data_IF_836000028467
#
_entry.id   IF_836000028467
#
_cell.length_a   1.000
_cell.length_b   1.000
_cell.length_c   1.000
_cell.angle_alpha   90.00
_cell.angle_beta   90.00
_cell.angle_gamma   90.00
#
_symmetry.space_group_name_H-M   'P 1'
#
loop_
_entity.id
_entity.type
_entity.pdbx_description
1 polymer ?
#
# COMPACT_ATOMS: atom_id res chain seq x y z
N UNK A 1 -28.99 64.81 -27.08
CA UNK A 1 -29.53 63.56 -26.96
C UNK A 1 -27.77 62.66 -26.61
N UNK A 2 -27.91 62.34 -24.87
CA UNK A 2 -26.61 61.54 -24.54
C UNK A 2 -27.12 60.05 -24.31
N UNK A 3 -26.36 59.53 -25.38
CA UNK A 3 -26.37 57.76 -25.33
C UNK A 3 -25.12 57.40 -24.28
N UNK A 4 -26.16 56.97 -23.23
CA UNK A 4 -25.57 56.17 -22.03
C UNK A 4 -25.37 54.71 -22.12
N UNK A 5 -23.97 54.51 -22.64
CA UNK A 5 -23.37 52.85 -22.91
C UNK A 5 -23.15 52.65 -21.70
N UNK A 6 -23.79 51.21 -21.21
CA UNK A 6 -24.14 50.53 -20.42
C UNK A 6 -22.40 49.86 -20.69
N UNK A 7 -22.04 49.23 -19.67
CA UNK A 7 -20.69 48.37 -19.87
C UNK A 7 -21.26 47.30 -19.17
N UNK A 8 -21.27 46.46 -19.48
CA UNK A 8 -21.78 45.20 -18.66
C UNK A 8 -20.85 44.40 -18.46
N UNK A 9 -19.72 44.24 -17.18
CA UNK A 9 -18.65 43.71 -16.49
C UNK A 9 -19.24 41.99 -16.30
N UNK A 10 -19.08 40.96 -16.92
CA UNK A 10 -19.26 39.48 -17.06
C UNK A 10 -17.98 39.09 -16.13
N UNK A 11 -18.59 38.78 -14.90
CA UNK A 11 -17.77 38.46 -14.04
C UNK A 11 -17.94 36.99 -14.20
N UNK A 12 -16.58 36.48 -14.54
CA UNK A 12 -16.56 34.72 -14.88
C UNK A 12 -15.64 34.12 -13.44
N UNK A 13 -16.52 33.26 -12.55
CA UNK A 13 -16.21 32.77 -11.34
C UNK A 13 -14.87 31.48 -11.99
N UNK A 14 -14.50 31.69 -11.74
CA UNK A 14 -13.25 30.30 -11.68
C UNK A 14 -13.79 29.70 -10.83
N UNK A 15 -14.35 28.50 -10.77
CA UNK A 15 -14.65 27.38 -9.79
C UNK A 15 -13.83 26.28 -9.68
N UNK A 16 -12.51 26.71 -8.90
CA UNK A 16 -11.78 25.55 -8.51
C UNK A 16 -12.31 24.39 -8.36
N UNK A 17 -11.97 23.51 -9.16
CA UNK A 17 -12.20 21.84 -8.84
C UNK A 17 -11.11 21.37 -8.29
N UNK A 18 -10.81 21.20 -6.66
CA UNK A 18 -10.71 20.42 -5.91
C UNK A 18 -9.99 19.71 -6.81
N UNK A 19 -8.24 19.70 -6.89
CA UNK A 19 -7.22 18.75 -7.71
C UNK A 19 -7.84 16.98 -7.14
N UNK A 20 -8.78 16.24 -7.66
CA UNK A 20 -8.72 14.86 -7.09
C UNK A 20 -7.61 14.39 -6.75
N UNK A 21 -7.17 13.76 -5.91
CA UNK A 21 -5.68 13.47 -5.90
C UNK A 21 -5.84 12.04 -6.62
N UNK A 22 -4.68 12.05 -7.94
CA UNK A 22 -4.34 11.35 -8.21
C UNK A 22 -4.39 9.79 -7.62
N UNK A 23 -5.48 8.74 -7.92
CA UNK A 23 -5.28 7.33 -7.01
C UNK A 23 -4.01 6.73 -7.70
N UNK A 24 -2.89 6.98 -8.76
CA UNK A 24 -1.93 6.14 -8.43
C UNK A 24 -0.86 6.93 -7.30
N UNK A 25 -0.80 8.16 -6.94
CA UNK A 25 -0.21 8.98 -6.27
C UNK A 25 -0.60 8.62 -4.70
N UNK A 26 -2.20 8.06 -4.46
CA UNK A 26 -2.00 7.88 -3.20
C UNK A 26 -2.16 6.48 -2.88
N UNK A 27 -2.14 5.44 -3.93
CA UNK A 27 -1.42 3.94 -3.95
C UNK A 27 0.14 4.29 -3.30
N UNK A 28 0.47 5.26 -4.21
CA UNK A 28 1.93 4.93 -3.57
C UNK A 28 2.53 5.72 -2.34
N UNK A 29 1.84 6.65 -1.95
CA UNK A 29 1.99 7.23 -0.67
C UNK A 29 1.16 5.97 0.34
N UNK A 30 0.48 5.40 -0.08
CA UNK A 30 0.01 4.74 0.91
C UNK A 30 0.85 3.12 1.33
N UNK A 31 1.66 2.84 -0.01
CA UNK A 31 2.75 1.39 -0.33
C UNK A 31 4.18 2.38 1.19
N UNK A 32 4.69 3.43 0.90
CA UNK A 32 5.54 4.16 1.48
C UNK A 32 5.62 4.63 2.61
N UNK A 33 3.70 4.65 3.35
CA UNK A 33 3.41 5.11 4.71
C UNK A 33 3.46 3.43 5.59
N UNK A 34 3.06 2.79 4.44
CA UNK A 34 2.94 1.08 5.11
C UNK A 34 4.61 0.83 5.85
N UNK A 35 5.86 0.88 5.18
CA UNK A 35 6.81 0.78 5.12
C UNK A 35 7.45 1.32 6.32
N UNK A 36 7.38 3.18 6.15
CA UNK A 36 7.78 3.90 7.28
C UNK A 36 6.96 3.18 8.43
N UNK A 37 5.95 3.25 8.62
CA UNK A 37 4.93 2.70 10.13
C UNK A 37 5.56 1.56 10.33
N UNK A 38 6.44 0.68 9.52
CA UNK A 38 7.12 -0.75 10.37
C UNK A 38 8.09 -0.45 10.94
N UNK A 39 8.97 0.79 9.83
CA UNK A 39 9.99 0.83 10.23
C UNK A 39 9.91 1.67 11.45
N UNK A 40 9.11 2.27 12.35
CA UNK A 40 9.22 2.88 13.34
C UNK A 40 8.40 2.42 14.76
N UNK A 41 7.66 1.73 14.03
CA UNK A 41 6.53 0.74 15.15
C UNK A 41 7.07 -0.88 15.14
N UNK A 42 7.72 -1.04 14.51
CA UNK A 42 8.39 -2.30 14.71
C UNK A 42 6.86 -3.49 14.46
N UNK A 43 6.10 -3.23 13.78
CA UNK A 43 4.66 -4.06 13.53
C UNK A 43 4.21 -3.56 12.33
N UNK A 44 3.67 -4.37 11.90
CA UNK A 44 2.57 -4.17 10.91
C UNK A 44 1.68 -3.42 11.22
N UNK A 45 0.61 -2.40 10.42
CA UNK A 45 -0.74 -1.72 10.63
C UNK A 45 -1.69 -2.91 10.09
N UNK A 46 -2.61 -3.72 11.10
CA UNK A 46 -3.19 -4.04 11.13
C UNK A 46 -4.72 -3.46 9.63
N UNK A 47 -4.81 -1.91 10.50
CA UNK A 47 -6.16 -1.42 9.69
C UNK A 47 -5.80 -1.36 8.05
N UNK A 48 -4.81 -1.64 7.36
CA UNK A 48 -4.15 -1.37 5.89
C UNK A 48 -5.14 -3.01 4.99
N UNK A 49 -5.30 -3.78 6.27
CA UNK A 49 -6.30 -4.69 5.59
C UNK A 49 -7.72 -4.52 5.66
N UNK A 50 -8.29 -4.55 4.32
CA UNK A 50 -9.92 -4.83 3.98
C UNK A 50 -10.79 -5.50 5.19
N UNK A 51 -11.37 -4.78 5.33
CA UNK A 51 -12.46 -4.95 6.54
C UNK A 51 -13.11 -6.76 6.37
N UNK A 52 -13.03 -6.92 5.18
CA UNK A 52 -13.31 -8.59 4.97
C UNK A 52 -12.11 -9.35 4.59
N UNK A 53 -10.71 -8.76 5.37
CA UNK A 53 -9.61 -9.54 5.36
C UNK A 53 -8.86 -9.17 3.68
N UNK A 54 -8.01 -9.91 4.02
CA UNK A 54 -7.41 -9.76 2.83
C UNK A 54 -6.59 -11.86 2.04
N UNK A 55 -6.21 -11.57 1.09
CA UNK A 55 -5.73 -13.26 0.33
C UNK A 55 -4.73 -13.11 -0.13
N UNK A 56 -3.36 -13.90 0.71
CA UNK A 56 -2.26 -13.20 0.61
C UNK A 56 -1.20 -14.64 0.73
N UNK A 57 0.07 -14.72 -0.70
CA UNK A 57 0.80 -15.16 -0.79
C UNK A 57 1.99 -14.76 -0.41
N UNK A 58 2.74 -15.58 0.74
CA UNK A 58 3.85 -14.39 1.56
C UNK A 58 5.25 -15.27 1.23
N UNK A 59 5.95 -14.64 0.78
CA UNK A 59 7.57 -15.02 0.08
C UNK A 59 8.37 -16.60 0.86
N UNK A 60 7.74 -16.77 1.74
CA UNK A 60 8.16 -18.22 2.33
C UNK A 60 7.73 -19.08 0.76
N UNK A 61 6.49 -19.54 0.23
CA UNK A 61 6.32 -20.00 -0.75
C UNK A 61 5.11 -20.83 -0.03
N UNK A 62 4.56 -20.62 1.00
CA UNK A 62 3.66 -21.59 1.43
C UNK A 62 2.18 -21.36 0.50
N UNK A 63 0.85 -22.01 1.48
CA UNK A 63 -0.37 -21.96 0.55
C UNK A 63 -0.95 -20.68 0.83
N UNK A 64 -2.02 -20.60 -0.06
CA UNK A 64 -3.18 -19.32 0.33
C UNK A 64 -3.63 -18.81 1.68
N UNK A 65 -2.99 -17.72 2.39
CA UNK A 65 -3.53 -17.21 4.06
C UNK A 65 -4.30 -16.41 3.45
N UNK A 66 -5.20 -16.27 4.25
CA UNK A 66 -6.40 -15.77 4.96
C UNK A 66 -6.34 -15.12 6.03
N UNK A 67 -5.98 -13.53 5.83
CA UNK A 67 -5.69 -12.24 6.96
C UNK A 67 -6.46 -11.45 7.12
N UNK A 68 -6.66 -11.89 8.47
CA UNK A 68 -8.27 -10.76 9.13
C UNK A 68 -7.54 -9.77 9.64
N UNK A 69 -8.51 -8.88 9.86
CA UNK A 69 -7.20 -7.61 10.34
C UNK A 69 -7.41 -7.14 11.80
N UNK A 70 -8.23 -8.48 12.88
CA UNK A 70 -7.99 -8.58 14.16
C UNK A 70 -7.02 -9.67 14.15
N UNK A 71 -6.44 -10.63 13.05
CA UNK A 71 -5.16 -11.21 14.19
C UNK A 71 -4.16 -10.56 14.21
N UNK A 72 -4.45 -9.43 13.76
CA UNK A 72 -3.14 -8.11 14.21
C UNK A 72 -1.68 -8.09 12.69
N UNK A 73 -1.22 -7.29 12.82
CA UNK A 73 0.06 -7.25 11.92
C UNK A 73 0.92 -8.18 12.76
N UNK A 74 2.29 -8.59 11.71
CA UNK A 74 3.43 -9.21 12.36
C UNK A 74 4.13 -8.17 13.02
N UNK A 75 4.76 -8.69 13.96
CA UNK A 75 5.60 -7.77 14.85
C UNK A 75 7.50 -8.34 14.91
N UNK A 76 7.75 -7.18 14.70
CA UNK A 76 9.56 -7.68 14.55
C UNK A 76 10.62 -7.22 15.58
N UNK A 77 11.24 -8.44 16.15
CA UNK A 77 12.39 -7.55 17.20
C UNK A 77 13.10 -6.94 16.59
N UNK A 78 13.58 -6.15 15.54
CA UNK A 78 14.17 -5.83 14.80
C UNK A 78 13.49 -5.36 13.28
N UNK A 79 13.42 -4.55 12.05
CA UNK A 79 12.92 -3.81 11.29
C UNK A 79 13.83 -2.74 10.77
N UNK A 80 14.58 -2.92 9.32
CA UNK A 80 14.54 -2.16 8.67
C UNK A 80 14.49 -2.16 7.08
N UNK A 81 13.66 -0.96 6.35
CA UNK A 81 12.94 -1.91 5.05
C UNK A 81 12.84 -0.35 4.34
N UNK A 82 12.69 -0.91 2.68
CA UNK A 82 12.61 0.23 2.22
C UNK A 82 11.91 -0.41 0.58
N UNK A 83 10.87 0.49 -0.11
CA UNK A 83 10.64 0.33 -0.97
C UNK A 83 10.82 0.54 -2.47
N UNK A 84 10.82 0.08 -3.51
CA UNK A 84 11.55 0.97 -4.38
C UNK A 84 10.72 0.64 -5.76
N UNK A 85 10.90 1.51 -6.59
CA UNK A 85 9.96 1.32 -8.03
C UNK A 85 8.37 1.09 -8.21
N UNK A 86 7.78 2.02 -7.68
CA UNK A 86 6.01 1.58 -7.02
C UNK A 86 5.81 1.80 -8.48
N UNK A 87 5.10 1.06 -9.28
CA UNK A 87 4.05 1.00 -10.67
C UNK A 87 2.89 0.74 -9.80
N UNK A 88 1.87 1.54 -10.24
CA UNK A 88 0.40 1.64 -10.08
C UNK A 88 -0.65 1.54 -11.42
N UNK A 89 -1.33 -0.02 -11.35
CA UNK A 89 -2.59 -0.01 -12.11
C UNK A 89 -3.58 0.46 -11.54
N UNK A 90 -4.34 1.51 -12.13
CA UNK A 90 -5.48 1.82 -11.51
C UNK A 90 -6.61 1.06 -12.57
N UNK A 91 -7.55 0.29 -11.49
CA UNK A 91 -8.46 -0.74 -12.07
C UNK A 91 -9.70 0.19 -12.45
N UNK A 92 -9.88 0.76 -11.31
CA UNK A 92 -11.29 1.87 -11.34
C UNK A 92 -10.72 3.12 -10.15
N UNK A 93 -10.94 4.24 -10.57
CA UNK A 93 -10.36 5.30 -10.45
C UNK A 93 -11.22 5.84 -9.05
N UNK A 94 -10.14 6.33 -7.95
CA UNK A 94 -11.13 6.64 -6.31
C UNK A 94 -11.41 5.02 -6.11
N UNK A 95 -11.27 3.96 -6.35
CA UNK A 95 -12.07 2.50 -5.78
C UNK A 95 -11.36 1.68 -5.81
N UNK A 96 -10.16 0.91 -6.62
CA UNK A 96 -9.71 -0.05 -6.85
C UNK A 96 -8.30 0.67 -7.56
N UNK A 97 -7.21 -0.48 -7.29
CA UNK A 97 -5.82 -0.09 -7.60
C UNK A 97 -4.92 -1.60 -7.24
N UNK A 98 -4.05 -1.62 -8.36
CA UNK A 98 -2.88 -2.52 -7.72
C UNK A 98 -1.23 -1.37 -7.95
N UNK A 99 -0.86 -2.16 -7.19
CA UNK A 99 0.49 -1.96 -6.54
C UNK A 99 1.50 -3.04 -7.06
N UNK A 100 2.94 -2.72 -7.91
CA UNK A 100 3.81 -3.56 -7.84
C UNK A 100 4.99 -2.78 -7.65
N UNK A 101 5.68 -3.61 -6.86
CA UNK A 101 7.08 -3.18 -6.63
C UNK A 101 7.68 -4.05 -5.66
N UNK A 102 9.12 -3.69 -5.70
CA UNK A 102 10.11 -4.29 -4.41
C UNK A 102 10.13 -3.75 -3.30
N UNK A 103 10.41 -4.69 -2.41
CA UNK A 103 10.85 -4.26 -1.27
C UNK A 103 12.02 -5.07 -0.74
N UNK A 104 12.93 -4.00 -0.19
CA UNK A 104 14.08 -4.77 0.74
C UNK A 104 14.27 -4.78 2.01
N UNK A 105 14.40 -5.46 2.37
CA UNK A 105 14.38 -5.32 3.91
C UNK A 105 15.84 -6.09 4.70
N UNK A 106 15.88 -5.56 6.27
CA UNK A 106 16.61 -6.71 6.96
C UNK A 106 16.10 -6.72 8.47
N UNK A 107 15.62 -7.81 8.56
CA UNK A 107 14.41 -8.05 9.76
C UNK A 107 14.72 -9.01 10.88
N UNK A 108 14.15 -8.99 11.93
CA UNK A 108 13.96 -10.03 12.82
C UNK A 108 12.78 -10.30 12.89
N UNK A 109 11.82 -11.06 12.58
CA UNK A 109 10.41 -11.14 12.90
C UNK A 109 10.40 -11.84 14.51
N UNK A 110 9.48 -11.08 15.37
CA UNK A 110 9.25 -11.74 16.89
C UNK A 110 8.86 -13.27 16.99
N UNK A 111 9.93 -14.20 17.40
CA UNK A 111 10.10 -15.64 17.59
C UNK A 111 10.53 -16.48 16.53
N UNK A 112 11.17 -15.71 15.76
CA UNK A 112 11.58 -16.26 14.26
C UNK A 112 13.02 -16.18 13.64
N UNK A 113 13.32 -16.67 13.30
CA UNK A 113 15.12 -16.24 12.78
C UNK A 113 15.18 -15.19 12.30
N UNK A 114 16.33 -14.18 12.08
CA UNK A 114 16.62 -13.12 11.12
C UNK A 114 16.71 -13.36 9.61
N UNK A 115 16.18 -12.30 9.22
CA UNK A 115 16.37 -12.42 7.49
C UNK A 115 17.10 -11.06 7.58
N UNK A 116 18.03 -11.30 7.15
CA UNK A 116 19.37 -10.37 6.93
C UNK A 116 19.35 -9.23 5.58
N UNK A 117 18.78 -10.10 4.33
CA UNK A 117 18.46 -10.35 3.19
C UNK A 117 16.99 -9.94 2.35
N UNK A 118 16.18 -9.65 2.89
CA UNK A 118 14.75 -9.82 2.91
C UNK A 118 14.82 -8.51 1.02
N UNK A 119 14.42 -9.59 0.01
CA UNK A 119 14.57 -9.26 -1.18
C UNK A 119 13.43 -9.71 -1.80
N UNK A 120 12.05 -8.59 -2.36
CA UNK A 120 10.94 -9.76 -2.80
C UNK A 120 10.43 -8.78 -4.05
N UNK A 121 10.04 -9.25 -4.73
CA UNK A 121 8.84 -8.03 -5.83
C UNK A 121 7.44 -8.62 -5.22
N UNK A 122 7.15 -7.64 -4.89
CA UNK A 122 5.79 -7.37 -4.31
C UNK A 122 4.49 -6.70 -5.54
N UNK A 123 2.84 -7.70 -5.50
CA UNK A 123 2.10 -7.22 -6.15
C UNK A 123 0.90 -7.11 -4.77
N UNK A 124 0.50 -5.96 -4.49
CA UNK A 124 -0.86 -5.71 -4.04
C UNK A 124 -2.01 -5.09 -4.14
N UNK A 125 -3.18 -5.51 -4.24
CA UNK A 125 -4.48 -5.41 -4.86
C UNK A 125 -5.07 -4.64 -3.51
N UNK A 126 -5.87 -3.05 -3.87
CA UNK A 126 -5.93 -1.72 -3.05
C UNK A 126 -7.44 -1.84 -3.36
N UNK A 127 -8.57 -1.95 -2.34
CA UNK A 127 -9.32 -1.09 -2.46
C UNK A 127 -9.50 -0.15 -1.43
N UNK A 128 -10.77 1.19 -2.06
CA UNK A 128 -10.44 1.83 -1.37
C UNK A 128 -12.14 1.89 -0.34
N UNK A 129 -11.90 1.60 1.12
CA UNK A 129 -13.22 1.54 2.21
C UNK A 129 -13.13 2.50 2.86
N UNK A 130 -14.37 3.22 3.54
CA UNK A 130 -14.87 4.49 4.23
C UNK A 130 -13.05 5.93 4.04
N UNK A 131 -12.75 5.98 2.75
CA UNK A 131 -12.16 6.99 2.41
C UNK A 131 -10.48 6.44 2.29
N UNK A 132 -10.20 5.40 3.21
CA UNK A 132 -8.91 4.75 3.14
C UNK A 132 -8.65 3.62 2.12
N UNK A 133 -7.64 3.49 1.57
CA UNK A 133 -7.03 2.34 1.25
C UNK A 133 -6.57 1.07 1.68
N UNK A 134 -7.31 0.56 1.39
CA UNK A 134 -6.99 -0.96 2.11
C UNK A 134 -6.69 -2.69 1.30
N UNK A 135 -5.43 -3.19 1.88
CA UNK A 135 -5.39 -4.45 1.32
C UNK A 135 -6.03 -5.58 1.05
N UNK A 136 -6.46 -6.15 0.27
CA UNK A 136 -7.24 -7.11 -0.58
C UNK A 136 -7.10 -8.25 -0.90
N UNK A 137 -5.86 -8.42 -1.78
CA UNK A 137 -4.53 -8.92 -1.92
C UNK A 137 -3.78 -8.97 -1.76
N UNK A 138 -3.03 -10.01 -1.64
CA UNK A 138 -1.36 -9.67 -1.50
C UNK A 138 -0.49 -10.42 -2.23
N UNK A 139 0.77 -10.74 -3.09
CA UNK A 139 1.85 -11.72 -3.38
C UNK A 139 3.03 -11.22 -3.24
N UNK A 140 3.99 -12.03 -2.49
CA UNK A 140 5.43 -11.23 -1.98
C UNK A 140 5.88 -13.14 -2.68
N UNK A 141 6.80 -12.78 -3.69
CA UNK A 141 7.80 -13.46 -3.85
C UNK A 141 9.27 -13.48 -3.69
N UNK A 142 10.46 -14.09 -3.40
CA UNK A 142 11.71 -13.42 -3.51
C UNK A 142 12.20 -13.38 -4.85
N UNK A 143 12.84 -12.08 -4.85
CA UNK A 143 13.67 -12.01 -6.23
C UNK A 143 15.48 -13.31 -6.02
N UNK A 144 16.06 -13.29 -7.35
CA UNK A 144 17.02 -14.69 -7.10
C UNK A 144 18.08 -13.72 -6.37
N UNK A 145 18.64 -14.42 -5.53
CA UNK A 145 19.63 -13.90 -4.46
C UNK A 145 19.17 -13.18 -3.49
N UNK A 146 17.78 -13.18 -3.24
CA UNK A 146 17.29 -12.69 -2.01
C UNK A 146 16.47 -13.77 -1.26
N UNK A 147 16.25 -13.35 0.12
CA UNK A 147 15.72 -14.50 1.26
C UNK A 147 14.38 -13.86 1.86
N UNK A 148 13.56 -15.22 1.34
CA UNK A 148 12.05 -14.82 1.83
C UNK A 148 12.34 -14.79 3.35
N UNK A 149 10.86 -14.85 3.81
CA UNK A 149 10.59 -14.84 5.33
C UNK A 149 10.72 -16.98 5.47
N UNK A 150 11.30 -17.19 6.30
CA UNK A 150 10.87 -18.90 6.83
C UNK A 150 9.83 -19.53 6.67
N UNK A 151 9.54 -20.34 6.34
CA UNK A 151 7.87 -21.07 6.43
C UNK A 151 7.68 -21.07 7.31
N UNK A 152 6.23 -20.29 7.34
CA UNK A 152 5.71 -20.47 8.67
C UNK A 152 4.96 -22.17 8.64
N UNK A 153 4.79 -22.96 9.46
CA UNK A 153 4.51 -24.40 9.29
C UNK A 153 2.97 -24.33 9.40
N UNK A 154 2.36 -24.67 8.06
CA UNK A 154 0.60 -24.65 7.66
C UNK A 154 0.49 -25.85 8.66
N UNK A 155 0.18 -25.53 9.93
CA UNK A 155 -0.71 -26.65 10.71
C UNK A 155 -2.14 -27.00 10.17
#
# INVERSE_FOLDING_TARGET
MKKTTQLVAILATIIATPALADTQQEIRDVVEASIAHTNANLSQDPSRISKEGSKEFFSSGGLLNSISRESGGNTFEAFTGSVKHIEVVVLVEGKAAIAHYYQEASMKPTGLPAVPNYRTRVTQAFVKEDGMWRIKAAHWSPLQGGAGTSQTVVK
#
